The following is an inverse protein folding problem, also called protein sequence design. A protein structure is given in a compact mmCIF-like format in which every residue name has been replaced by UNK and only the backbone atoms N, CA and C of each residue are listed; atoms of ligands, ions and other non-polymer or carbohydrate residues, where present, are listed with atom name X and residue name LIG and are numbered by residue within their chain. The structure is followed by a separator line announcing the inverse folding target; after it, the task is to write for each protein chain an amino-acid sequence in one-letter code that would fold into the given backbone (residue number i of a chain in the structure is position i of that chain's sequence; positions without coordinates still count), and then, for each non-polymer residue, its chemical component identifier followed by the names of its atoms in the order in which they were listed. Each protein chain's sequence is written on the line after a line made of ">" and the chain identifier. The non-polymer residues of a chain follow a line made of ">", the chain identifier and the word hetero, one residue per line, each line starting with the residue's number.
data_IF_722276587023
#
_entry.id   IF_722276587023
#
_cell.length_a   1.000
_cell.length_b   1.000
_cell.length_c   1.000
_cell.angle_alpha   90.00
_cell.angle_beta   90.00
_cell.angle_gamma   90.00
#
_symmetry.space_group_name_H-M   'P 1'
#
loop_
_entity.id
_entity.type
_entity.pdbx_description
1 polymer ?
#
# COMPACT_ATOMS: atom_id res chain seq x y z
N UNK A 1 -1.75 13.32 -30.46
CA UNK A 1 -2.31 12.50 -28.84
C UNK A 1 -2.53 11.17 -29.36
N UNK A 2 -1.44 10.43 -29.16
CA UNK A 2 -1.42 8.82 -29.05
C UNK A 2 -2.16 8.61 -28.23
N UNK A 3 -3.38 8.13 -27.96
CA UNK A 3 -4.14 7.22 -27.19
C UNK A 3 -3.29 6.21 -26.79
N UNK A 4 -2.58 6.59 -25.44
CA UNK A 4 -1.55 4.99 -24.62
C UNK A 4 -3.00 3.80 -24.43
N UNK A 5 -3.16 2.73 -25.41
CA UNK A 5 -4.01 1.83 -25.06
C UNK A 5 -3.58 1.57 -23.90
N UNK A 6 -5.07 1.46 -23.22
CA UNK A 6 -5.30 1.54 -21.84
C UNK A 6 -4.75 0.26 -21.57
N UNK A 7 -3.78 -0.08 -20.54
CA UNK A 7 -2.95 -1.41 -20.34
C UNK A 7 -4.48 -2.27 -19.76
N UNK A 8 -4.70 -3.43 -20.23
CA UNK A 8 -5.99 -4.42 -20.52
C UNK A 8 -5.55 -5.15 -18.80
N UNK A 9 -5.69 -4.60 -17.96
CA UNK A 9 -5.93 -4.94 -16.53
C UNK A 9 -7.19 -5.10 -15.56
N UNK A 10 -6.94 -5.56 -14.34
CA UNK A 10 -8.49 -5.66 -13.64
C UNK A 10 -9.18 -4.14 -13.23
N UNK A 11 -8.16 -3.16 -13.30
CA UNK A 11 -7.90 -2.11 -12.86
C UNK A 11 -9.12 -1.25 -13.67
N UNK A 12 -9.00 -1.86 -15.55
CA UNK A 12 -10.07 -1.67 -16.26
C UNK A 12 -11.65 -1.46 -15.94
N UNK A 13 -12.13 -2.44 -15.24
CA UNK A 13 -13.29 -2.64 -14.53
C UNK A 13 -13.78 -1.67 -13.34
N UNK A 14 -12.75 -0.38 -13.13
CA UNK A 14 -13.26 0.15 -12.28
C UNK A 14 -13.21 1.59 -13.40
N UNK A 15 -12.52 1.70 -14.54
CA UNK A 15 -12.86 2.84 -15.49
C UNK A 15 -14.40 2.88 -15.61
N UNK A 16 -15.00 4.09 -15.71
CA UNK A 16 -16.20 4.81 -16.57
C UNK A 16 -16.42 4.82 -17.56
N UNK A 17 -15.29 4.42 -18.57
CA UNK A 17 -15.15 4.18 -19.77
C UNK A 17 -15.25 2.88 -20.10
N UNK A 18 -14.98 1.76 -19.48
CA UNK A 18 -14.24 0.58 -19.53
C UNK A 18 -15.45 -0.26 -19.82
N UNK A 19 -15.27 -1.47 -19.78
CA UNK A 19 -16.59 -2.80 -20.18
C UNK A 19 -17.06 -3.25 -18.82
N UNK A 20 -17.05 -2.46 -17.95
CA UNK A 20 -18.16 -2.46 -16.77
C UNK A 20 -18.18 -1.32 -16.09
N UNK A 21 -18.69 -0.36 -16.91
CA UNK A 21 -18.93 1.39 -16.49
C UNK A 21 -20.44 1.03 -15.87
N UNK A 22 -19.80 1.64 -14.54
CA UNK A 22 -21.72 1.99 -13.97
C UNK A 22 -22.37 3.08 -14.23
N UNK A 23 -23.46 2.36 -14.95
CA UNK A 23 -24.46 3.46 -15.43
C UNK A 23 -25.45 4.03 -14.66
N UNK A 24 -26.26 4.87 -14.34
CA UNK A 24 -27.20 5.21 -13.80
C UNK A 24 -28.02 4.27 -13.43
N UNK A 25 -28.65 3.48 -14.63
CA UNK A 25 -29.36 2.17 -14.09
C UNK A 25 -28.54 0.50 -14.23
N UNK A 26 -29.19 -0.04 -13.82
CA UNK A 26 -28.46 -1.39 -13.61
C UNK A 26 -28.22 -1.93 -15.39
N UNK A 27 -26.95 -2.70 -15.35
CA UNK A 27 -27.26 -3.64 -16.52
C UNK A 27 -28.52 -4.50 -17.61
N UNK A 28 -29.34 -4.13 -17.85
CA UNK A 28 -30.44 -5.15 -18.07
C UNK A 28 -29.93 -6.26 -18.60
N UNK A 29 -31.19 -7.12 -18.03
CA UNK A 29 -31.62 -8.64 -18.42
C UNK A 29 -31.74 -9.16 -19.66
N UNK A 30 -32.46 -8.08 -19.94
CA UNK A 30 -32.76 -8.83 -21.90
C UNK A 30 -31.52 -8.93 -22.80
N UNK A 31 -30.71 -9.97 -23.05
CA UNK A 31 -29.53 -10.30 -24.11
C UNK A 31 -29.85 -9.58 -25.51
N UNK A 32 -31.07 -9.51 -25.91
CA UNK A 32 -30.72 -9.08 -27.34
C UNK A 32 -31.60 -7.27 -27.35
N UNK A 33 -32.02 -6.37 -26.38
CA UNK A 33 -32.30 -5.01 -25.63
C UNK A 33 -31.50 -3.91 -27.11
N UNK A 34 -31.99 -3.40 -27.44
CA UNK A 34 -30.98 -2.29 -27.86
C UNK A 34 -30.51 -1.63 -27.51
N UNK A 35 -30.22 -1.04 -25.55
CA UNK A 35 -29.26 -1.00 -24.80
C UNK A 35 -27.96 -1.96 -24.88
N UNK A 36 -28.55 -3.01 -25.02
CA UNK A 36 -27.50 -4.37 -24.48
C UNK A 36 -26.80 -4.17 -25.62
N UNK A 37 -27.35 -4.18 -27.13
CA UNK A 37 -26.67 -4.23 -28.19
C UNK A 37 -25.98 -2.87 -28.89
N UNK A 38 -26.21 -1.97 -28.12
CA UNK A 38 -25.60 -0.12 -28.55
C UNK A 38 -24.16 -0.33 -27.27
N UNK A 39 -24.39 -1.71 -26.11
CA UNK A 39 -23.34 -1.25 -25.84
C UNK A 39 -22.14 -2.11 -25.80
N UNK A 40 -22.71 -3.67 -26.82
CA UNK A 40 -21.49 -4.26 -26.67
C UNK A 40 -20.86 -4.48 -28.25
N UNK A 41 -21.53 -2.97 -29.41
CA UNK A 41 -21.11 -2.27 -30.58
C UNK A 41 -19.66 -1.56 -29.61
N UNK A 42 -20.33 -1.01 -28.65
CA UNK A 42 -19.00 0.64 -27.99
C UNK A 42 -18.11 -0.51 -27.27
N UNK A 43 -18.25 -2.10 -26.70
CA UNK A 43 -17.27 -2.88 -26.24
C UNK A 43 -16.57 -3.37 -27.80
N UNK A 44 -16.76 -3.32 -28.60
CA UNK A 44 -16.06 -3.96 -29.94
C UNK A 44 -15.41 -2.89 -30.53
N UNK A 45 -16.01 -1.70 -30.76
CA UNK A 45 -15.14 -0.64 -31.45
C UNK A 45 -13.71 -0.19 -30.31
N UNK A 46 -14.10 -0.42 -28.66
CA UNK A 46 -13.30 0.15 -28.16
C UNK A 46 -11.88 -1.29 -27.83
N UNK A 47 -12.13 -2.35 -28.49
CA UNK A 47 -11.55 -3.64 -28.09
C UNK A 47 -11.47 -4.54 -26.80
N UNK A 48 -12.81 -4.04 -26.00
CA UNK A 48 -12.90 -4.52 -25.06
C UNK A 48 -14.10 -6.08 -24.95
N UNK A 49 -14.54 -6.51 -26.01
CA UNK A 49 -15.39 -7.27 -26.38
C UNK A 49 -14.47 -9.04 -25.00
N UNK A 50 -13.60 -9.17 -25.80
CA UNK A 50 -13.46 -10.51 -25.11
C UNK A 50 -12.90 -10.40 -23.77
N UNK A 51 -12.42 -9.37 -23.22
CA UNK A 51 -12.69 -9.26 -21.90
C UNK A 51 -13.89 -9.48 -20.93
N UNK A 52 -14.78 -9.00 -21.41
CA UNK A 52 -16.29 -8.51 -20.87
C UNK A 52 -16.69 -9.81 -20.91
N UNK A 53 -16.42 -10.66 -22.24
CA UNK A 53 -17.11 -11.98 -22.47
C UNK A 53 -16.71 -13.28 -21.13
N UNK A 54 -14.91 -13.03 -20.92
CA UNK A 54 -14.74 -13.59 -20.09
C UNK A 54 -14.74 -13.70 -18.41
N UNK A 55 -15.13 -11.93 -18.03
CA UNK A 55 -15.38 -11.61 -16.99
C UNK A 55 -17.22 -11.72 -16.11
N UNK A 56 -18.28 -11.64 -17.37
CA UNK A 56 -19.12 -11.98 -17.39
C UNK A 56 -19.14 -13.53 -17.76
N UNK A 57 -18.97 -14.41 -17.71
CA UNK A 57 -18.57 -15.95 -17.79
C UNK A 57 -17.94 -16.06 -16.09
N UNK A 58 -17.10 -15.05 -15.55
CA UNK A 58 -16.68 -15.61 -14.26
C UNK A 58 -17.65 -15.10 -13.47
N UNK A 59 -18.66 -14.39 -13.71
CA UNK A 59 -20.09 -13.83 -12.76
C UNK A 59 -21.03 -14.97 -12.77
N UNK A 60 -21.15 -15.30 -14.16
CA UNK A 60 -21.96 -16.32 -13.56
C UNK A 60 -21.83 -17.58 -13.33
N UNK A 61 -20.52 -18.23 -13.01
CA UNK A 61 -20.35 -19.35 -12.40
C UNK A 61 -19.57 -18.90 -11.27
N UNK A 62 -19.32 -17.66 -10.34
CA UNK A 62 -19.62 -17.04 -9.06
C UNK A 62 -21.17 -17.42 -8.99
N UNK A 63 -22.06 -16.49 -9.35
CA UNK A 63 -23.56 -16.94 -8.88
C UNK A 63 -24.00 -17.83 -9.56
N UNK A 64 -23.61 -19.19 -9.94
CA UNK A 64 -24.15 -20.48 -10.41
C UNK A 64 -25.47 -19.93 -10.91
N UNK A 65 -25.23 -18.86 -11.96
CA UNK A 65 -26.17 -18.77 -12.92
C UNK A 65 -26.00 -18.90 -14.42
N UNK A 66 -26.82 -19.27 -15.35
CA UNK A 66 -26.57 -19.76 -17.22
C UNK A 66 -26.62 -18.42 -17.53
N UNK A 67 -27.24 -16.99 -17.01
CA UNK A 67 -27.33 -15.93 -17.77
C UNK A 67 -27.82 -14.55 -16.94
N UNK A 68 -28.17 -13.39 -17.49
CA UNK A 68 -28.61 -12.21 -16.92
C UNK A 68 -29.72 -12.50 -16.42
N UNK A 69 -31.00 -13.41 -17.02
CA UNK A 69 -32.13 -13.32 -16.67
C UNK A 69 -32.67 -14.17 -15.61
N UNK A 70 -31.62 -14.74 -14.95
CA UNK A 70 -31.70 -15.71 -13.51
C UNK A 70 -31.23 -14.22 -12.66
N UNK A 71 -30.49 -13.42 -12.28
CA UNK A 71 -30.26 -12.83 -11.53
C UNK A 71 -31.42 -11.89 -10.91
N UNK A 72 -32.68 -11.81 -11.24
CA UNK A 72 -33.84 -11.70 -10.62
C UNK A 72 -34.15 -12.27 -9.77
N UNK A 73 -33.79 -13.60 -9.71
CA UNK A 73 -34.22 -14.72 -8.89
C UNK A 73 -33.62 -14.55 -7.40
N UNK A 74 -32.01 -14.31 -7.68
CA UNK A 74 -31.29 -14.41 -6.80
C UNK A 74 -31.46 -13.17 -6.21
N UNK A 75 -32.40 -12.08 -6.51
CA UNK A 75 -32.31 -10.99 -5.53
C UNK A 75 -33.43 -11.21 -4.93
N UNK A 76 -34.26 -11.91 -5.87
CA UNK A 76 -35.81 -12.09 -4.86
C UNK A 76 -35.85 -13.08 -3.76
N UNK A 77 -34.62 -14.20 -4.10
CA UNK A 77 -34.71 -15.60 -3.00
C UNK A 77 -33.35 -15.35 -2.33
N UNK A 78 -33.97 -15.37 -0.63
CA UNK A 78 -32.81 -15.33 0.07
C UNK A 78 -32.03 -16.75 0.21
N UNK A 79 -33.05 -17.60 -0.19
CA UNK A 79 -32.29 -19.15 0.29
C UNK A 79 -31.38 -19.46 -0.91
N UNK A 80 -32.06 -19.00 -2.09
CA UNK A 80 -31.04 -19.16 -3.31
C UNK A 80 -29.68 -18.81 -3.16
N UNK A 81 -29.76 -17.37 -3.00
CA UNK A 81 -28.39 -16.17 -2.56
C UNK A 81 -27.71 -17.08 -1.29
N UNK A 82 -27.87 -17.42 -0.09
CA UNK A 82 -27.53 -17.98 0.37
C UNK A 82 -26.27 -19.52 0.42
N UNK A 83 -27.58 -20.14 -1.13
CA UNK A 83 -26.87 -21.50 -1.49
C UNK A 83 -25.16 -20.99 -2.56
N UNK A 84 -25.54 -19.87 -3.43
CA UNK A 84 -24.65 -18.95 -3.96
C UNK A 84 -23.66 -18.82 -3.82
N UNK A 85 -24.03 -18.07 -2.24
CA UNK A 85 -22.58 -17.35 -1.59
C UNK A 85 -21.88 -18.80 -0.68
N UNK A 86 -22.59 -19.96 -0.15
CA UNK A 86 -21.44 -20.77 0.19
C UNK A 86 -20.70 -21.39 -0.38
N UNK A 87 -21.45 -21.53 -1.95
CA UNK A 87 -20.65 -21.94 -2.93
C UNK A 87 -19.50 -21.13 -3.72
N UNK A 88 -19.69 -19.75 -3.63
CA UNK A 88 -18.71 -19.30 -3.77
C UNK A 88 -17.72 -18.74 -3.00
N UNK A 89 -17.81 -18.86 -2.00
CA UNK A 89 -16.81 -19.02 -0.36
C UNK A 89 -15.90 -20.47 -1.15
N UNK A 90 -16.00 -21.29 -1.15
CA UNK A 90 -15.54 -22.77 -1.43
C UNK A 90 -14.64 -22.55 -3.11
N UNK A 91 -15.44 -21.86 -3.85
CA UNK A 91 -14.60 -21.61 -5.10
C UNK A 91 -13.54 -20.44 -5.13
N UNK A 92 -13.58 -19.68 -3.85
CA UNK A 92 -12.62 -18.73 -3.59
C UNK A 92 -11.93 -19.06 -2.58
N UNK A 93 -12.38 -20.12 -1.70
CA UNK A 93 -11.53 -20.89 -1.48
C UNK A 93 -9.92 -21.39 -2.10
N UNK A 94 -10.51 -22.45 -2.98
CA UNK A 94 -9.77 -23.52 -3.76
C UNK A 94 -8.96 -21.81 -4.60
N UNK A 95 -9.12 -20.84 -5.04
CA UNK A 95 -8.73 -19.99 -5.69
C UNK A 95 -7.80 -19.06 -5.48
N UNK A 96 -8.03 -19.02 -4.36
CA UNK A 96 -6.96 -18.13 -3.44
C UNK A 96 -5.79 -19.10 -2.39
N UNK A 97 -6.34 -20.59 -2.47
CA UNK A 97 -5.69 -21.45 -1.90
C UNK A 97 -5.58 -21.47 -0.65
N UNK A 98 -7.12 -21.13 0.21
CA UNK A 98 -7.46 -21.20 1.53
C UNK A 98 -7.80 -22.49 2.37
N UNK A 99 -6.94 -23.14 2.98
CA UNK A 99 -7.38 -24.15 3.90
C UNK A 99 -7.91 -23.73 5.06
N UNK A 100 -8.71 -24.88 5.20
CA UNK A 100 -9.87 -25.23 6.91
C UNK A 100 -11.12 -25.08 6.71
N UNK A 101 -11.81 -25.36 7.42
CA UNK A 101 -13.47 -25.17 7.59
C UNK A 101 -14.25 -24.40 7.27
N UNK A 102 -15.44 -24.73 6.78
CA UNK A 102 -15.92 -23.49 5.97
C UNK A 102 -16.00 -21.94 6.91
N UNK A 103 -16.21 -22.32 8.36
CA UNK A 103 -16.16 -20.73 8.74
C UNK A 103 -15.11 -19.80 8.89
N UNK A 104 -13.62 -21.07 8.67
CA UNK A 104 -12.70 -20.48 8.69
C UNK A 104 -12.05 -19.83 7.35
N UNK A 105 -12.32 -20.30 6.18
CA UNK A 105 -12.89 -19.99 5.03
C UNK A 105 -13.49 -18.61 4.86
N UNK A 106 -14.87 -18.67 5.35
CA UNK A 106 -15.79 -16.82 5.46
C UNK A 106 -15.04 -16.22 6.30
N UNK A 107 -14.35 -16.62 7.51
CA UNK A 107 -13.12 -15.40 8.17
C UNK A 107 -12.16 -14.97 7.31
N UNK A 108 -11.75 -16.03 6.70
CA UNK A 108 -10.85 -15.60 5.65
C UNK A 108 -11.12 -14.56 4.63
N UNK A 109 -12.28 -14.75 4.07
CA UNK A 109 -12.61 -14.03 2.73
C UNK A 109 -13.52 -12.44 3.29
N UNK A 110 -13.87 -12.69 4.58
CA UNK A 110 -14.15 -11.52 5.69
C UNK A 110 -12.66 -10.45 6.01
N UNK A 111 -11.82 -10.97 5.77
CA UNK A 111 -10.08 -10.21 5.79
C UNK A 111 -10.02 -9.57 4.73
N UNK A 112 -10.57 -10.35 3.70
CA UNK A 112 -10.03 -9.25 2.64
C UNK A 112 -10.98 -8.41 2.33
N UNK A 113 -12.17 -8.12 2.56
CA UNK A 113 -13.55 -7.00 2.92
C UNK A 113 -12.94 -6.09 3.60
N UNK A 114 -12.27 -6.34 5.17
CA UNK A 114 -11.64 -5.39 5.82
C UNK A 114 -10.20 -4.75 4.92
N UNK A 115 -9.51 -5.72 4.74
CA UNK A 115 -8.80 -4.86 3.61
C UNK A 115 -8.99 -3.94 2.82
N UNK A 116 -10.25 -3.83 1.94
CA UNK A 116 -11.03 -3.59 0.82
C UNK A 116 -11.06 -2.25 1.81
N UNK A 117 -11.75 -2.34 2.83
CA UNK A 117 -12.75 -0.58 3.11
C UNK A 117 -11.25 -0.07 3.95
N UNK A 118 -10.16 -0.62 4.82
CA UNK A 118 -8.96 -0.22 5.01
C UNK A 118 -8.42 0.28 4.28
N UNK A 119 -8.13 0.28 2.97
CA UNK A 119 -7.70 1.25 1.92
C UNK A 119 -8.49 2.09 1.06
N UNK A 120 -10.20 2.72 1.80
CA UNK A 120 -11.04 3.70 1.54
C UNK A 120 -10.77 4.45 2.35
N UNK A 121 -10.29 3.71 3.95
CA UNK A 121 -10.79 4.77 5.39
C UNK A 121 -9.05 5.05 5.07
N UNK A 122 -8.15 4.25 4.39
CA UNK A 122 -6.66 5.05 4.72
C UNK A 122 -6.65 6.04 4.12
N UNK A 123 -7.71 6.10 2.73
CA UNK A 123 -7.35 7.29 1.29
C UNK A 123 -8.15 8.47 2.03
N UNK A 124 -9.22 8.65 2.84
CA UNK A 124 -10.23 9.10 3.50
C UNK A 124 -9.60 9.78 4.73
N UNK A 125 -8.77 9.28 5.50
CA UNK A 125 -8.76 9.81 6.64
C UNK A 125 -7.06 10.16 6.88
N UNK A 126 -6.26 9.70 6.08
CA UNK A 126 -4.85 10.82 5.30
C UNK A 126 -4.94 11.42 4.50
N UNK A 127 -5.34 10.63 3.58
CA UNK A 127 -5.25 11.53 2.00
C UNK A 127 -5.74 12.59 1.55
N UNK A 128 -7.25 12.36 1.86
CA UNK A 128 -8.44 13.15 1.63
C UNK A 128 -9.14 13.54 2.54
N UNK A 129 -8.42 13.73 3.54
CA UNK A 129 -9.36 14.12 5.29
C UNK A 129 -9.96 15.36 4.74
N UNK A 130 -9.92 16.56 4.13
CA UNK A 130 -10.37 17.65 3.93
C UNK A 130 -11.86 17.68 2.65
N UNK A 131 -11.59 16.14 2.05
CA UNK A 131 -12.82 15.79 1.02
C UNK A 131 -13.35 14.91 1.88
N UNK A 132 -13.06 14.38 3.05
CA UNK A 132 -14.07 12.52 3.72
C UNK A 132 -15.51 12.89 3.37
N UNK A 133 -16.21 13.89 3.62
CA UNK A 133 -17.89 13.72 3.54
C UNK A 133 -18.14 13.07 1.83
N UNK A 134 -17.32 13.47 1.06
CA UNK A 134 -17.41 13.51 -0.42
C UNK A 134 -16.72 11.65 -0.74
N UNK A 135 -16.34 11.52 -0.12
CA UNK A 135 -15.80 9.76 -0.72
C UNK A 135 -16.02 8.85 0.42
N UNK A 136 -17.08 9.08 1.55
CA UNK A 136 -17.54 7.85 2.68
C UNK A 136 -18.59 7.10 2.37
N UNK A 137 -18.07 5.42 2.24
CA UNK A 137 -18.63 4.90 1.93
C UNK A 137 -20.20 4.74 2.07
N UNK A 138 -20.93 4.32 1.18
CA UNK A 138 -22.47 4.06 1.56
C UNK A 138 -22.68 2.86 2.80
N UNK A 139 -23.55 3.13 3.65
CA UNK A 139 -23.29 2.40 4.77
C UNK A 139 -23.40 0.97 4.31
N UNK A 140 -24.38 0.73 3.73
CA UNK A 140 -25.05 -0.93 2.78
C UNK A 140 -23.59 -1.42 2.07
N UNK A 141 -22.79 -0.69 1.82
CA UNK A 141 -21.41 -1.22 1.11
C UNK A 141 -20.30 -1.56 2.41
N UNK A 142 -20.43 -0.76 3.09
CA UNK A 142 -19.22 -0.64 4.49
C UNK A 142 -20.16 -1.96 5.23
N UNK A 143 -21.02 -2.40 5.31
CA UNK A 143 -21.13 -3.58 6.34
C UNK A 143 -21.16 -4.93 5.89
N UNK A 144 -21.44 -4.47 4.32
CA UNK A 144 -21.51 -6.31 3.33
C UNK A 144 -20.02 -6.39 3.16
N UNK A 145 -20.03 -7.96 3.76
CA UNK A 145 -18.73 -8.04 3.04
C UNK A 145 -18.72 -9.74 2.43
N UNK A 146 -20.39 -10.34 1.78
CA UNK A 146 -20.05 -11.33 1.22
C UNK A 146 -20.23 -11.18 -0.30
N UNK A 147 -19.57 -11.65 -0.93
CA UNK A 147 -18.82 -11.35 -2.79
C UNK A 147 -19.93 -11.30 -3.47
N UNK A 148 -20.66 -12.57 -2.73
CA UNK A 148 -21.89 -12.54 -4.21
C UNK A 148 -22.97 -11.41 -3.89
N UNK A 149 -22.89 -10.80 -2.48
CA UNK A 149 -24.11 -9.86 -1.79
C UNK A 149 -23.37 -8.71 -2.95
N UNK A 150 -22.27 -8.61 -2.49
CA UNK A 150 -21.76 -7.12 -2.98
C UNK A 150 -21.72 -7.58 -4.69
N UNK A 151 -21.28 -8.46 -5.25
CA UNK A 151 -21.86 -9.01 -6.46
C UNK A 151 -23.43 -8.42 -6.99
N UNK A 152 -24.38 -9.15 -6.52
CA UNK A 152 -26.08 -8.76 -7.01
C UNK A 152 -26.13 -7.22 -6.68
N UNK A 153 -25.34 -6.79 -5.66
CA UNK A 153 -25.38 -5.23 -5.77
C UNK A 153 -25.48 -4.13 -7.22
N UNK A 154 -24.79 -5.03 -7.91
CA UNK A 154 -24.29 -4.50 -9.09
C UNK A 154 -25.78 -4.20 -10.03
N UNK A 155 -26.09 -5.04 -9.63
CA UNK A 155 -27.38 -5.48 -10.86
C UNK A 155 -29.07 -4.86 -10.28
N UNK A 156 -29.03 -4.63 -9.01
CA UNK A 156 -30.04 -4.37 -8.36
C UNK A 156 -30.44 -3.16 -8.74
N UNK A 157 -31.88 -2.74 -8.86
CA UNK A 157 -32.50 -1.50 -9.25
C UNK A 157 -32.87 -0.45 -8.03
N UNK A 158 -32.69 -1.02 -6.80
CA UNK A 158 -32.79 -0.39 -5.65
C UNK A 158 -31.73 0.39 -5.10
N UNK A 159 -30.29 -0.21 -5.66
CA UNK A 159 -29.22 0.67 -5.40
C UNK A 159 -28.88 1.74 -6.41
N UNK A 160 -28.59 3.15 -5.77
CA UNK A 160 -27.89 4.60 -6.45
C UNK A 160 -26.71 3.76 -7.08
N UNK A 161 -26.45 4.75 -8.26
CA UNK A 161 -24.95 4.40 -8.53
C UNK A 161 -23.69 4.58 -8.01
N UNK A 162 -23.71 5.27 -7.22
CA UNK A 162 -22.67 5.65 -5.99
C UNK A 162 -22.31 4.37 -5.20
N UNK A 163 -23.14 3.29 -4.69
CA UNK A 163 -23.43 2.22 -4.04
C UNK A 163 -23.00 0.86 -4.92
N UNK A 164 -23.72 0.68 -6.33
CA UNK A 164 -23.29 -0.26 -7.01
C UNK A 164 -21.80 0.10 -7.67
N UNK A 165 -20.97 1.18 -7.76
CA UNK A 165 -19.72 1.41 -7.90
C UNK A 165 -18.83 0.82 -7.00
N UNK A 166 -19.40 1.19 -5.40
CA UNK A 166 -18.49 1.12 -4.41
C UNK A 166 -18.25 -0.36 -4.19
N UNK A 167 -19.64 -1.00 -4.50
CA UNK A 167 -19.70 -2.52 -4.15
C UNK A 167 -18.61 -3.34 -5.18
N UNK A 168 -18.71 -3.46 -6.70
CA UNK A 168 -17.58 -3.40 -7.93
C UNK A 168 -16.55 -3.31 -7.21
N UNK A 169 -15.97 -1.69 -6.45
CA UNK A 169 -15.24 -1.29 -6.11
C UNK A 169 -14.08 -2.38 -4.76
N UNK A 170 -14.91 -2.35 -3.92
CA UNK A 170 -15.02 -3.20 -3.06
C UNK A 170 -14.63 -4.77 -2.98
N UNK A 171 -15.23 -5.02 -4.22
CA UNK A 171 -14.95 -6.82 -4.81
C UNK A 171 -13.62 -6.12 -5.92
N UNK A 172 -13.13 -5.87 -6.39
CA UNK A 172 -11.81 -5.36 -6.48
C UNK A 172 -10.21 -5.21 -6.24
N UNK A 173 -10.96 -4.71 -5.08
CA UNK A 173 -9.73 -4.65 -3.86
C UNK A 173 -9.99 -5.90 -2.86
N UNK A 174 -10.85 -6.15 -2.79
CA UNK A 174 -10.94 -7.70 -1.91
C UNK A 174 -10.60 -9.00 -2.65
N UNK A 175 -10.47 -9.22 -3.92
CA UNK A 175 -9.39 -9.66 -5.05
C UNK A 175 -8.08 -9.58 -5.00
N UNK A 176 -7.74 -8.62 -5.21
CA UNK A 176 -6.27 -8.03 -4.62
C UNK A 176 -5.68 -8.43 -3.38
N UNK A 177 -6.68 -8.02 -2.26
CA UNK A 177 -6.19 -8.46 -0.78
C UNK A 177 -6.24 -9.92 -1.13
N UNK A 178 -7.20 -10.87 -1.66
CA UNK A 178 -6.86 -11.96 -1.83
C UNK A 178 -5.48 -12.69 -1.95
N UNK A 179 -4.76 -11.89 -3.44
CA UNK A 179 -4.06 -12.51 -3.72
C UNK A 179 -3.00 -12.03 -3.51
N UNK A 180 -2.53 -10.91 -2.82
CA UNK A 180 -1.53 -11.02 -1.86
C UNK A 180 -1.52 -11.31 -0.71
N UNK A 181 -2.36 -12.12 0.15
CA UNK A 181 -2.73 -13.06 1.16
C UNK A 181 -1.75 -14.11 0.77
N UNK A 182 -2.46 -14.83 -0.54
CA UNK A 182 -2.05 -16.17 -1.15
C UNK A 182 -0.30 -16.16 -0.90
N UNK A 183 -0.08 -14.98 -2.14
CA UNK A 183 1.56 -14.88 -2.07
C UNK A 183 2.22 -14.90 -0.63
N UNK A 184 1.96 -14.18 -0.05
CA UNK A 184 2.34 -13.88 1.89
C UNK A 184 2.57 -15.57 1.98
N UNK A 185 1.44 -16.03 1.87
CA UNK A 185 1.64 -17.46 2.54
C UNK A 185 2.67 -18.54 1.78
N UNK A 186 1.86 -18.45 0.15
CA UNK A 186 3.16 -19.27 -0.89
C UNK A 186 4.34 -19.02 -0.27
N UNK A 187 5.35 -17.53 0.00
CA UNK A 187 6.70 -17.24 -0.09
C UNK A 187 6.99 -17.68 1.70
N UNK A 188 6.04 -17.91 2.59
CA UNK A 188 6.50 -17.90 4.03
C UNK A 188 7.34 -16.66 4.62
N UNK A 189 7.02 -15.17 4.18
CA UNK A 189 7.51 -14.21 4.13
C UNK A 189 7.59 -14.22 5.79
N UNK A 190 6.67 -14.02 6.38
CA UNK A 190 6.84 -13.81 8.00
C UNK A 190 7.29 -14.66 8.66
N UNK A 191 7.52 -16.11 8.53
CA UNK A 191 8.45 -16.83 9.42
C UNK A 191 9.62 -16.51 8.92
N UNK A 192 10.13 -16.25 7.58
CA UNK A 192 11.33 -16.02 7.25
C UNK A 192 11.98 -14.70 7.73
N UNK A 193 11.11 -13.71 8.51
CA UNK A 193 11.64 -12.33 8.56
C UNK A 193 11.72 -12.75 10.25
N UNK A 194 10.60 -13.37 10.87
CA UNK A 194 10.85 -13.88 12.81
C UNK A 194 12.54 -14.21 12.50
N UNK A 195 13.30 -15.37 12.05
CA UNK A 195 14.36 -15.89 11.99
C UNK A 195 15.11 -14.78 11.25
N UNK A 196 15.29 -13.65 10.10
CA UNK A 196 16.04 -12.50 10.12
C UNK A 196 16.00 -11.33 11.03
N UNK A 197 15.15 -11.67 11.94
CA UNK A 197 14.89 -10.59 13.35
C UNK A 197 15.87 -11.26 14.10
N UNK A 198 15.37 -12.56 14.32
CA UNK A 198 15.94 -13.43 15.99
C UNK A 198 17.92 -13.41 15.37
N UNK A 199 18.52 -13.45 13.91
CA UNK A 199 19.47 -13.11 13.60
C UNK A 199 19.97 -11.76 14.16
N UNK A 200 19.34 -11.01 13.57
CA UNK A 200 19.67 -9.30 14.04
C UNK A 200 20.18 -9.58 15.79
N UNK A 201 19.23 -10.11 16.58
CA UNK A 201 18.97 -9.87 17.98
C UNK A 201 20.47 -10.91 18.39
N UNK A 202 20.81 -11.84 17.89
CA UNK A 202 21.62 -13.03 18.43
C UNK A 202 23.13 -12.65 17.84
N UNK A 203 23.23 -11.91 16.58
CA UNK A 203 24.93 -11.69 16.26
C UNK A 203 24.82 -9.99 15.71
N UNK A 204 23.97 -9.64 15.87
CA UNK A 204 24.19 -7.90 15.44
C UNK A 204 24.12 -6.60 16.36
N UNK A 205 23.00 -6.65 16.98
CA UNK A 205 22.95 -5.70 18.27
C UNK A 205 23.97 -6.55 19.60
N UNK A 206 23.99 -5.25 20.12
CA UNK A 206 25.08 -5.37 21.13
C UNK A 206 24.10 -5.73 22.45
N UNK A 207 24.84 -7.13 22.96
CA UNK A 207 24.43 -7.45 23.74
C UNK A 207 24.54 -6.83 25.43
N UNK A 208 24.83 -5.87 25.54
CA UNK A 208 25.14 -4.74 27.08
C UNK A 208 23.52 -4.14 26.84
N UNK A 209 23.00 -4.33 26.19
CA UNK A 209 21.18 -4.19 26.33
C UNK A 209 20.63 -5.15 26.07
N UNK A 210 19.39 -5.09 27.17
CA UNK A 210 18.66 -6.03 26.98
C UNK A 210 17.86 -6.04 25.76
N UNK A 211 17.29 -7.28 24.98
CA UNK A 211 16.68 -6.93 23.88
C UNK A 211 15.37 -6.24 24.49
N UNK A 212 14.79 -5.29 23.82
CA UNK A 212 13.56 -4.26 24.05
C UNK A 212 14.03 -2.90 24.98
N UNK A 213 15.15 -2.80 25.45
CA UNK A 213 15.81 -1.99 25.49
C UNK A 213 16.27 -0.80 24.99
N UNK A 214 15.87 0.42 25.22
CA UNK A 214 16.24 1.53 24.17
C UNK A 214 16.60 2.69 24.58
N UNK A 215 17.85 3.42 23.95
CA UNK A 215 18.02 4.14 24.78
C UNK A 215 17.47 5.74 23.86
N UNK A 216 17.00 6.38 24.70
CA UNK A 216 15.90 7.51 24.34
C UNK A 216 16.83 8.92 24.11
N UNK A 217 16.90 9.27 22.74
CA UNK A 217 17.60 10.46 22.36
C UNK A 217 16.65 11.29 21.24
N UNK A 218 17.17 12.61 21.48
CA UNK A 218 16.17 13.27 20.27
C UNK A 218 16.72 14.17 19.64
N UNK A 219 16.60 14.30 18.65
CA UNK A 219 17.19 15.57 17.13
C UNK A 219 16.45 16.34 17.59
N UNK A 220 17.08 17.41 17.57
CA UNK A 220 17.16 19.02 18.07
C UNK A 220 17.68 19.76 16.09
N UNK A 221 16.97 19.78 15.55
CA UNK A 221 17.10 20.80 14.17
C UNK A 221 16.67 21.93 13.64
N UNK A 222 17.67 22.19 12.79
CA UNK A 222 16.92 24.08 12.33
C UNK A 222 16.67 23.40 10.98
N UNK A 223 16.08 23.97 9.81
CA UNK A 223 15.23 23.85 8.82
C UNK A 223 15.51 25.21 7.87
N UNK A 224 16.08 25.01 6.45
CA UNK A 224 16.07 26.23 5.99
C UNK A 224 14.53 26.96 5.66
N UNK A 225 14.46 27.85 5.50
CA UNK A 225 12.99 28.49 4.99
C UNK A 225 12.02 28.32 4.08
N UNK A 226 12.80 27.80 3.22
CA UNK A 226 12.12 27.88 1.52
C UNK A 226 11.98 26.41 1.64
N UNK A 227 13.04 25.31 1.83
CA UNK A 227 13.56 24.27 1.31
C UNK A 227 12.99 23.25 2.28
N UNK A 228 12.94 23.57 3.66
CA UNK A 228 12.93 22.77 4.85
C UNK A 228 13.83 21.80 5.03
N UNK A 229 14.88 21.85 4.26
CA UNK A 229 16.36 20.85 4.26
C UNK A 229 16.68 21.28 5.59
N UNK A 230 17.29 20.65 6.31
CA UNK A 230 17.65 20.08 7.63
C UNK A 230 18.95 20.77 7.32
N UNK A 231 19.57 21.71 8.26
CA UNK A 231 20.68 22.78 8.01
C UNK A 231 22.05 22.26 9.26
N UNK A 232 21.17 21.91 10.39
CA UNK A 232 21.69 21.86 11.80
C UNK A 232 21.05 20.58 12.02
N UNK A 233 21.49 19.36 13.18
CA UNK A 233 20.97 18.71 13.77
C UNK A 233 22.12 18.56 14.93
N UNK A 234 21.95 18.24 16.63
CA UNK A 234 21.97 18.38 17.18
C UNK A 234 21.44 16.92 17.67
N UNK A 235 22.16 16.02 18.47
CA UNK A 235 21.42 14.12 19.08
C UNK A 235 21.41 15.28 21.01
N UNK A 236 20.07 15.19 21.53
CA UNK A 236 19.94 15.73 22.72
C UNK A 236 19.37 14.37 23.89
N UNK A 237 19.87 14.49 24.66
CA UNK A 237 19.55 13.46 26.31
C UNK A 237 17.79 13.83 26.69
N UNK A 238 17.14 13.15 27.64
CA UNK A 238 15.84 13.64 27.45
C UNK A 238 15.86 14.59 28.47
N UNK A 239 16.76 14.87 29.16
CA UNK A 239 17.43 16.32 30.46
C UNK A 239 17.45 17.28 29.27
N UNK A 240 18.48 17.20 28.57
CA UNK A 240 18.96 18.52 27.68
C UNK A 240 17.52 19.25 26.50
N UNK A 241 17.07 17.93 26.73
CA UNK A 241 15.42 17.98 25.83
C UNK A 241 14.76 19.24 26.69
N UNK A 242 14.40 19.07 27.25
CA UNK A 242 13.45 19.48 28.18
C UNK A 242 14.04 21.59 28.32
N UNK A 243 15.31 21.61 28.09
CA UNK A 243 15.58 23.33 28.14
C UNK A 243 15.69 23.76 26.65
N UNK A 244 15.21 22.99 25.64
CA UNK A 244 14.91 22.78 24.24
C UNK A 244 13.95 23.73 23.90
N UNK A 245 13.28 25.23 23.39
CA UNK A 245 11.91 25.24 23.22
C UNK A 245 11.86 25.31 21.69
N UNK A 246 10.51 25.00 21.30
CA UNK A 246 10.36 24.89 19.92
C UNK A 246 9.86 26.42 19.21
N UNK A 247 10.08 26.73 18.15
CA UNK A 247 10.25 28.03 17.14
C UNK A 247 9.69 27.58 15.70
N UNK A 248 10.04 28.50 15.16
CA UNK A 248 9.80 28.25 13.46
C UNK A 248 11.01 27.47 12.86
N UNK A 249 10.38 26.94 11.80
CA UNK A 249 11.84 25.80 11.22
C UNK A 249 12.94 25.33 11.92
N UNK A 250 11.90 25.08 13.81
CA UNK A 250 12.75 24.12 14.41
C UNK A 250 12.45 22.80 14.70
N UNK A 251 12.47 21.44 14.26
CA UNK A 251 11.94 19.89 15.09
C UNK A 251 12.79 19.48 16.21
N UNK A 252 11.75 18.67 16.67
CA UNK A 252 12.16 18.08 17.38
C UNK A 252 11.94 16.33 17.95
N UNK A 253 12.59 15.59 16.87
CA UNK A 253 12.84 14.43 16.54
C UNK A 253 12.89 13.41 17.67
N UNK A 254 12.05 12.45 18.22
CA UNK A 254 12.60 11.61 18.83
C UNK A 254 12.76 10.46 18.84
N UNK A 255 13.96 9.83 18.74
CA UNK A 255 14.64 8.65 17.88
C UNK A 255 14.65 7.82 19.24
N UNK A 256 14.45 6.15 19.07
CA UNK A 256 14.69 5.07 20.01
C UNK A 256 16.25 4.23 19.46
N UNK A 257 17.06 4.54 20.47
CA UNK A 257 18.38 3.86 19.34
C UNK A 257 18.64 2.61 20.31
N UNK A 258 19.33 1.63 19.59
CA UNK A 258 20.14 0.14 19.94
C UNK A 258 21.59 0.74 19.73
N UNK A 259 22.37 -0.14 20.19
CA UNK A 259 23.64 -0.02 19.92
C UNK A 259 23.93 -1.71 19.10
N UNK A 260 25.21 -1.01 18.49
CA UNK A 260 25.93 -2.41 17.40
C UNK A 260 27.73 -1.97 18.05
N UNK A 261 28.18 -3.41 17.77
CA UNK A 261 29.85 -3.28 18.34
C UNK A 261 30.59 -3.85 17.62
N UNK A 262 31.42 -2.66 17.47
CA UNK A 262 32.43 -2.55 15.91
C UNK A 262 33.48 -2.40 16.76
N UNK A 263 35.06 -2.79 16.65
CA UNK A 263 36.35 -2.82 17.33
C UNK A 263 36.12 -2.33 18.24
N UNK A 264 35.60 -3.00 19.51
CA UNK A 264 34.87 -3.19 20.77
C UNK A 264 34.21 -1.85 21.35
N UNK A 265 34.08 -0.73 20.25
CA UNK A 265 33.17 0.32 20.15
C UNK A 265 31.81 0.11 19.99
N UNK A 266 30.62 0.90 21.06
CA UNK A 266 29.31 0.70 21.14
C UNK A 266 28.98 1.97 20.02
N UNK A 267 28.56 1.48 18.74
CA UNK A 267 27.56 2.91 18.21
C UNK A 267 26.23 2.79 17.95
N UNK A 268 25.40 4.12 18.44
CA UNK A 268 24.33 4.04 18.72
C UNK A 268 23.61 4.06 17.51
N UNK A 269 22.65 2.92 17.00
CA UNK A 269 21.80 3.42 15.33
C UNK A 269 20.22 3.34 15.91
N UNK A 270 19.42 4.27 15.20
CA UNK A 270 18.15 4.28 15.64
C UNK A 270 17.62 2.91 14.59
N UNK A 271 16.81 2.18 14.74
CA UNK A 271 16.52 0.91 13.68
C UNK A 271 15.29 0.97 13.90
N UNK A 272 14.60 0.91 12.86
CA UNK A 272 12.75 1.04 12.98
C UNK A 272 12.39 -0.24 11.92
N UNK A 273 11.39 -1.14 11.69
CA UNK A 273 11.00 -2.25 11.08
C UNK A 273 9.59 -1.37 9.84
N UNK A 274 9.76 -1.29 8.48
CA UNK A 274 9.37 -1.13 8.21
C UNK A 274 8.10 -2.71 7.48
N UNK A 275 7.25 -3.23 7.83
CA UNK A 275 6.37 -3.84 7.47
C UNK A 275 5.05 -2.63 6.92
N UNK A 276 4.50 -3.04 6.33
CA UNK A 276 3.61 -2.40 4.78
C UNK A 276 2.06 -3.09 5.32
N UNK A 277 1.32 -2.25 6.24
CA UNK A 277 -0.20 -2.77 6.32
C UNK A 277 -0.49 -3.27 4.70
N UNK A 278 -1.65 -3.97 5.33
CA UNK A 278 -1.73 -4.67 4.02
C UNK A 278 -2.96 -3.83 2.87
N UNK A 279 -3.34 -2.79 3.76
CA UNK A 279 -4.04 -1.64 2.58
C UNK A 279 -3.21 -0.63 1.99
N UNK A 280 -1.56 -0.80 2.29
CA UNK A 280 -0.86 -0.03 1.68
C UNK A 280 0.13 -0.44 0.62
N UNK A 281 0.05 -2.51 0.96
CA UNK A 281 0.28 -2.80 -0.27
C UNK A 281 -0.79 -3.28 -1.59
N UNK A 282 -1.92 -3.18 -1.36
CA UNK A 282 -2.96 -2.64 -2.20
C UNK A 282 -2.98 -1.59 -3.30
N UNK A 283 -2.82 -0.75 -2.44
CA UNK A 283 -2.19 1.01 -3.08
C UNK A 283 -1.12 0.70 -3.69
N UNK A 284 -0.14 -0.24 -3.87
CA UNK A 284 1.06 -0.81 -4.36
C UNK A 284 0.79 -1.16 -5.74
N UNK A 285 -0.28 -1.88 -5.86
CA UNK A 285 -0.20 -2.52 -7.13
C UNK A 285 -1.21 -1.43 -7.73
N UNK A 286 -1.98 -0.67 -7.28
CA UNK A 286 -3.26 0.24 -7.82
C UNK A 286 -2.13 1.37 -8.57
N UNK A 287 -1.52 1.79 -7.93
CA UNK A 287 -0.54 2.81 -7.99
C UNK A 287 0.57 2.45 -9.34
N UNK A 288 0.88 1.27 -9.21
CA UNK A 288 1.91 0.58 -10.31
C UNK A 288 0.98 -0.05 -11.63
N UNK A 289 -0.21 -0.12 -11.62
CA UNK A 289 -1.11 -0.67 -12.59
C UNK A 289 -1.03 -1.97 -12.78
N UNK A 290 -0.49 -3.18 -11.84
CA UNK A 290 -0.04 -4.27 -11.45
C UNK A 290 -1.05 -5.13 -11.35
N UNK A 291 -1.14 -6.10 -11.79
CA UNK A 291 -2.04 -7.55 -10.50
C UNK A 291 -1.20 -8.12 -9.90
N UNK A 292 0.20 -8.83 -10.41
CA UNK A 292 0.90 -9.71 -9.82
C UNK A 292 1.29 -9.07 -8.31
N UNK A 293 0.85 -9.88 -7.57
CA UNK A 293 1.09 -9.51 -5.99
C UNK A 293 2.60 -9.67 -5.68
N UNK A 294 3.38 -10.27 -6.70
CA UNK A 294 4.80 -10.37 -6.26
C UNK A 294 5.32 -9.18 -6.32
N UNK A 295 4.96 -8.40 -6.89
CA UNK A 295 5.18 -6.60 -6.78
C UNK A 295 4.86 -6.34 -6.05
N UNK A 296 4.27 -6.20 -4.48
CA UNK A 296 3.99 -5.98 -3.50
C UNK A 296 4.29 -6.73 -2.39
N UNK A 297 4.92 -7.96 -2.42
CA UNK A 297 4.97 -8.49 -1.33
C UNK A 297 6.60 -8.82 -1.60
N UNK A 298 7.20 -9.29 -2.54
CA UNK A 298 8.70 -9.68 -2.53
C UNK A 298 9.57 -8.48 -2.14
N UNK A 299 9.14 -7.31 -2.07
CA UNK A 299 9.86 -6.26 -1.74
C UNK A 299 10.03 -5.75 -0.61
N UNK A 300 8.78 -6.41 0.16
CA UNK A 300 8.17 -5.42 1.71
C UNK A 300 8.21 -5.55 2.63
N UNK A 301 9.46 -6.43 3.29
CA UNK A 301 10.04 -6.02 4.48
C UNK A 301 11.32 -5.22 4.16
N UNK A 302 11.28 -4.31 5.51
CA UNK A 302 12.37 -3.25 5.20
C UNK A 302 12.97 -3.15 6.59
N UNK A 303 14.32 -2.35 6.81
CA UNK A 303 14.70 -1.96 7.96
C UNK A 303 15.25 -0.72 7.43
N UNK A 304 14.55 0.59 8.23
CA UNK A 304 15.00 2.14 8.19
C UNK A 304 16.27 1.81 9.74
N UNK A 305 17.53 2.67 9.11
CA UNK A 305 18.40 2.68 10.33
C UNK A 305 19.10 4.32 10.23
N UNK A 306 19.08 4.65 11.20
CA UNK A 306 19.66 6.00 11.35
C UNK A 306 21.00 5.83 12.22
N UNK A 307 21.96 6.78 11.70
CA UNK A 307 23.52 6.82 12.82
C UNK A 307 23.84 8.20 12.73
N UNK A 308 25.09 8.51 13.21
CA UNK A 308 25.43 9.94 13.49
C UNK A 308 26.25 10.61 12.38
N UNK A 309 26.79 9.57 11.37
CA UNK A 309 27.91 9.67 10.36
C UNK A 309 27.59 9.00 9.42
N UNK A 310 28.38 9.56 7.82
CA UNK A 310 28.26 8.71 6.76
C UNK A 310 29.40 7.90 7.07
N UNK A 311 30.35 7.88 7.58
CA UNK A 311 31.25 6.69 8.55
C UNK A 311 30.66 5.40 9.26
N UNK A 312 30.07 5.92 10.22
CA UNK A 312 28.85 5.20 11.22
C UNK A 312 27.98 4.50 10.18
N UNK A 313 27.92 4.78 8.85
CA UNK A 313 27.36 3.79 7.78
C UNK A 313 28.16 2.90 7.22
N UNK A 314 28.93 3.14 6.45
CA UNK A 314 29.96 1.98 6.31
C UNK A 314 30.49 1.14 7.51
N UNK A 315 29.97 1.54 8.64
CA UNK A 315 30.87 0.59 9.60
C UNK A 315 29.30 -0.41 10.29
N UNK A 316 28.25 -0.21 9.61
CA UNK A 316 26.86 -0.69 10.12
C UNK A 316 27.45 -1.65 8.92
N UNK A 317 27.49 -1.48 7.86
CA UNK A 317 27.13 -2.01 6.29
C UNK A 317 28.33 -3.03 6.65
N UNK A 318 29.76 -3.04 6.78
CA UNK A 318 31.03 -3.78 7.07
C UNK A 318 30.54 -4.77 8.21
N UNK A 319 29.56 -4.27 9.18
CA UNK A 319 29.25 -4.99 10.62
C UNK A 319 28.32 -6.01 10.25
N UNK A 320 27.56 -5.67 9.57
CA UNK A 320 25.90 -6.81 9.13
C UNK A 320 26.68 -7.45 8.62
N UNK A 321 27.42 -7.62 7.63
CA UNK A 321 27.58 -8.58 6.68
C UNK A 321 28.73 -9.74 7.63
N UNK A 322 29.96 -9.18 8.26
CA UNK A 322 30.46 -9.89 9.04
C UNK A 322 30.18 -10.51 9.79
N UNK A 323 28.86 -10.45 10.76
CA UNK A 323 28.09 -10.74 11.76
C UNK A 323 27.25 -11.86 11.20
N UNK A 324 27.17 -12.11 10.12
CA UNK A 324 26.46 -13.10 8.90
C UNK A 324 27.18 -14.13 9.01
N UNK A 325 28.64 -13.92 8.58
CA UNK A 325 29.98 -14.77 7.91
C UNK A 325 29.96 -15.58 9.70
N UNK A 326 30.16 -15.04 10.66
CA UNK A 326 30.39 -15.19 12.54
C UNK A 326 29.27 -16.52 12.58
N UNK A 327 27.82 -15.96 11.77
CA UNK A 327 26.55 -16.88 12.36
C UNK A 327 26.76 -18.07 11.49
N UNK A 328 27.94 -18.01 10.70
CA UNK A 328 27.85 -19.76 9.72
C UNK A 328 26.86 -19.34 8.53
N UNK A 329 26.50 -18.05 8.25
CA UNK A 329 25.81 -17.95 6.78
C UNK A 329 26.91 -16.69 5.82
N UNK A 330 26.07 -16.64 4.59
CA UNK A 330 26.46 -15.47 3.44
C UNK A 330 25.23 -14.88 3.61
N UNK A 331 26.09 -13.54 3.70
CA UNK A 331 24.94 -12.42 3.57
C UNK A 331 25.19 -11.35 2.32
N UNK A 332 24.54 -11.29 1.12
CA UNK A 332 25.02 -10.60 0.24
C UNK A 332 24.27 -9.37 0.16
N UNK A 333 24.51 -8.02 -0.61
CA UNK A 333 24.18 -7.16 -0.66
C UNK A 333 24.00 -6.89 -2.19
N UNK A 334 22.57 -6.63 -2.23
CA UNK A 334 22.23 -6.66 -4.16
C UNK A 334 21.23 -4.73 -4.14
N UNK A 335 21.31 -4.35 -5.22
CA UNK A 335 21.12 -3.00 -5.63
C UNK A 335 21.99 -2.42 -4.60
N UNK A 336 22.71 -2.08 -4.62
CA UNK A 336 23.41 -1.01 -3.84
C UNK A 336 23.53 0.40 -4.20
N UNK A 337 22.76 1.28 -3.62
CA UNK A 337 22.48 2.93 -4.33
C UNK A 337 23.48 3.28 -3.00
N UNK A 338 24.32 4.65 -3.11
CA UNK A 338 24.54 5.39 -2.09
C UNK A 338 24.90 6.62 -2.86
N UNK A 339 23.65 7.79 -1.83
CA UNK A 339 23.69 9.00 -2.28
C UNK A 339 23.82 9.77 -1.35
N UNK A 340 24.65 9.27 -0.13
CA UNK A 340 25.28 10.23 1.09
C UNK A 340 26.20 11.50 0.78
N UNK A 341 27.03 10.75 -0.64
CA UNK A 341 27.96 11.20 -1.01
C UNK A 341 27.95 12.41 -1.86
N UNK A 342 26.56 13.35 -1.90
CA UNK A 342 26.48 13.74 -3.32
C UNK A 342 26.25 13.23 -4.59
N UNK A 343 25.55 11.87 -4.50
CA UNK A 343 25.15 10.99 -6.07
C UNK A 343 23.68 11.50 -5.68
N UNK A 344 23.21 11.68 -7.45
CA UNK A 344 21.93 11.30 -7.95
C UNK A 344 21.37 10.34 -8.06
N UNK A 345 20.42 10.22 -7.52
CA UNK A 345 19.42 8.78 -7.38
C UNK A 345 19.04 8.29 -9.13
N UNK A 346 19.58 7.48 -9.88
CA UNK A 346 19.92 7.16 -11.42
C UNK A 346 18.82 6.46 -11.28
N UNK A 347 18.08 5.66 -10.97
CA UNK A 347 16.95 4.19 -10.41
C UNK A 347 15.65 5.13 -11.15
N UNK A 348 15.06 4.62 -12.24
CA UNK A 348 13.52 4.85 -12.63
C UNK A 348 12.64 4.04 -11.51
N UNK A 349 13.06 3.18 -10.84
CA UNK A 349 12.22 3.01 -10.31
C UNK A 349 11.65 3.92 -9.07
N UNK A 350 10.12 3.82 -9.29
CA UNK A 350 8.82 5.33 -9.01
C UNK A 350 8.92 4.81 -7.52
N UNK A 351 10.04 4.38 -6.87
CA UNK A 351 9.64 3.82 -5.02
C UNK A 351 9.84 5.21 -4.19
N UNK A 352 11.07 5.98 -4.17
CA UNK A 352 11.61 6.78 -3.42
C UNK A 352 11.81 8.35 -4.05
N UNK A 353 11.67 9.56 -3.40
CA UNK A 353 12.26 10.91 -3.73
C UNK A 353 13.70 11.05 -4.09
N UNK A 354 13.74 10.68 -5.39
CA UNK A 354 15.00 10.65 -5.88
C UNK A 354 16.21 11.67 -5.10
N UNK A 355 15.94 12.76 -4.24
CA UNK A 355 16.46 13.55 -4.12
C UNK A 355 16.89 13.33 -2.78
N UNK A 356 16.39 12.63 -2.18
CA UNK A 356 17.07 12.31 -0.86
C UNK A 356 18.16 11.65 -0.04
N UNK A 357 19.39 11.66 0.50
CA UNK A 357 20.22 11.26 0.47
C UNK A 357 20.33 10.05 1.32
N UNK A 358 20.61 8.63 1.22
CA UNK A 358 20.60 7.73 1.69
C UNK A 358 21.48 6.55 1.17
N UNK A 359 22.10 5.35 1.78
CA UNK A 359 22.71 4.09 1.48
C UNK A 359 21.54 3.06 1.54
N UNK A 360 20.99 3.07 0.22
CA UNK A 360 19.71 2.20 0.24
C UNK A 360 20.47 0.47 -0.39
N UNK A 361 20.27 -0.65 -0.02
CA UNK A 361 20.54 -2.16 -0.52
C UNK A 361 19.59 -2.92 -0.46
N UNK A 362 19.77 -4.38 -0.70
CA UNK A 362 19.03 -5.26 -0.43
C UNK A 362 19.58 -6.59 -0.27
N UNK A 363 19.50 -6.66 1.52
CA UNK A 363 20.53 -8.01 2.10
C UNK A 363 19.54 -9.01 2.19
N UNK A 364 20.82 -10.06 1.12
CA UNK A 364 19.78 -11.29 1.08
C UNK A 364 20.73 -12.22 1.98
N UNK A 365 19.90 -13.10 2.61
CA UNK A 365 20.57 -14.33 3.85
C UNK A 365 19.27 -15.08 4.12
N UNK A 366 19.68 -16.29 4.13
CA UNK A 366 18.82 -17.52 4.21
C UNK A 366 17.07 -17.65 3.21
N UNK A 367 17.84 -17.50 2.40
CA UNK A 367 16.58 -17.19 1.61
C UNK A 367 15.66 -15.86 1.88
N UNK A 368 15.63 -15.65 2.34
CA UNK A 368 15.04 -14.05 2.44
C UNK A 368 15.85 -12.58 1.96
N UNK A 369 14.90 -11.67 1.15
CA UNK A 369 15.57 -10.42 1.08
C UNK A 369 15.00 -9.35 1.34
N UNK A 370 15.77 -8.61 2.77
CA UNK A 370 15.35 -7.24 3.34
C UNK A 370 15.96 -6.32 2.95
N UNK A 371 15.17 -5.01 2.67
CA UNK A 371 15.51 -4.00 2.35
C UNK A 371 16.17 -3.43 3.25
N UNK A 372 17.23 -2.56 3.03
CA UNK A 372 17.81 -1.39 4.21
C UNK A 372 17.79 -0.08 3.30
N UNK A 373 17.34 0.91 4.49
CA UNK A 373 17.36 2.31 3.84
C UNK A 373 18.03 2.73 5.43
N UNK A 374 19.50 3.42 5.22
CA UNK A 374 20.46 4.06 6.29
C UNK A 374 21.09 5.47 5.69
N UNK A 375 20.30 6.15 6.94
CA UNK A 375 20.03 7.39 6.67
C UNK A 375 21.53 7.90 7.93
N UNK A 376 21.79 8.99 7.66
CA UNK A 376 22.85 9.63 8.67
C UNK A 376 21.29 10.78 9.14
N UNK A 377 21.45 11.56 10.87
CA UNK A 377 20.85 11.93 11.19
C UNK A 377 20.07 12.93 10.56
N UNK A 378 21.11 13.97 9.83
CA UNK A 378 20.09 14.81 8.74
C UNK A 378 19.63 14.72 7.48
N UNK A 379 20.29 13.29 7.05
CA UNK A 379 19.31 12.70 6.01
C UNK A 379 18.06 12.09 6.39
N UNK A 380 17.72 11.32 7.63
CA UNK A 380 16.60 10.85 7.98
C UNK A 380 15.86 12.52 8.35
N UNK A 381 16.10 13.44 9.21
CA UNK A 381 15.46 14.58 9.14
C UNK A 381 15.18 15.23 7.90
N UNK A 382 16.02 15.29 6.49
CA UNK A 382 15.21 15.60 5.53
C UNK A 382 14.32 14.59 4.90
N UNK A 383 14.50 13.50 5.30
CA UNK A 383 13.43 11.82 4.62
C UNK A 383 12.03 12.40 5.68
N UNK A 384 12.17 12.68 6.90
CA UNK A 384 10.77 13.36 7.45
C UNK A 384 10.18 14.79 7.27
N UNK A 385 11.19 15.75 6.72
CA UNK A 385 10.49 17.26 6.72
C UNK A 385 10.88 17.93 5.39
N UNK A 386 12.21 17.80 4.72
CA UNK A 386 12.50 18.35 3.51
C UNK A 386 10.93 18.42 2.66
N UNK A 387 10.60 19.79 1.93
CA UNK A 387 9.94 20.29 0.94
C UNK A 387 10.19 18.99 -0.51
N UNK A 388 9.30 18.31 -1.44
CA UNK A 388 9.38 17.75 -2.72
C UNK A 388 10.54 16.37 -1.79
N UNK A 389 10.97 16.15 -0.86
CA UNK A 389 11.91 14.86 -0.52
C UNK A 389 10.82 14.22 0.31
N UNK A 390 10.60 14.89 1.44
CA UNK A 390 9.59 14.13 2.79
C UNK A 390 8.77 13.02 2.28
N UNK A 391 9.33 11.76 3.16
CA UNK A 391 8.08 10.29 3.12
C UNK A 391 6.84 10.59 2.48
N UNK A 392 5.58 11.03 3.33
CA UNK A 392 4.72 11.78 3.96
C UNK A 392 4.32 12.13 2.70
N UNK A 393 4.50 13.94 2.04
CA UNK A 393 4.61 14.59 1.32
C UNK A 393 4.24 13.46 -0.18
N UNK A 394 5.23 13.02 -0.42
CA UNK A 394 5.92 11.44 -1.35
C UNK A 394 4.62 11.26 -1.99
N UNK A 395 4.52 10.28 -0.67
CA UNK A 395 3.57 9.18 -0.73
C UNK A 395 2.12 9.66 -1.42
N UNK A 396 1.40 10.82 -0.79
CA UNK A 396 0.63 11.53 -1.12
C UNK A 396 0.53 12.00 -2.70
N UNK A 397 1.50 12.64 -2.83
CA UNK A 397 1.65 13.01 -4.79
C UNK A 397 1.35 11.74 -5.54
N UNK A 398 2.09 10.93 -5.16
CA UNK A 398 2.41 9.28 -6.38
C UNK A 398 0.57 9.09 -5.72
N UNK A 399 -0.39 8.50 -4.89
CA UNK A 399 -1.39 8.43 -5.02
C UNK A 399 -1.79 9.43 -5.96
N UNK A 400 -2.55 10.73 -6.37
CA UNK A 400 -2.35 11.53 -7.48
C UNK A 400 -1.98 11.22 -8.81
N UNK A 401 -0.86 11.15 -8.61
CA UNK A 401 -0.14 11.04 -10.32
C UNK A 401 -0.09 10.08 -10.32
N UNK A 402 -0.40 8.72 -9.71
CA UNK A 402 -0.59 7.70 -10.44
C UNK A 402 -1.96 7.44 -11.30
N UNK A 403 -2.84 8.21 -10.89
CA UNK A 403 -4.64 8.75 -11.15
C UNK A 403 -5.15 7.35 -10.48
N UNK A 404 -4.64 6.73 -9.40
CA UNK A 404 -5.14 5.68 -8.20
C UNK A 404 -6.55 6.38 -7.53
N UNK A 405 -6.35 7.87 -7.10
CA UNK A 405 -7.87 8.63 -7.19
C UNK A 405 -8.93 9.09 -7.70
N UNK A 406 -8.41 8.86 -9.06
CA UNK A 406 -9.57 8.76 -10.19
C UNK A 406 -10.11 7.64 -10.62
N UNK A 407 -9.34 6.66 -10.08
CA UNK A 407 -9.86 5.12 -10.63
C UNK A 407 -11.28 4.91 -9.47
N UNK A 408 -10.60 5.38 -7.97
CA UNK A 408 -11.13 4.75 -7.14
C UNK A 408 -12.63 5.70 -6.63
N UNK A 409 -12.36 7.07 -7.20
CA UNK A 409 -13.65 8.24 -6.54
C UNK A 409 -13.39 8.82 -8.36
N UNK A 410 -14.36 8.07 -9.15
CA UNK A 410 -14.39 8.94 -10.23
C UNK A 410 -15.46 10.18 -9.98
N UNK A 411 -14.92 11.10 -11.23
CA UNK A 411 -15.57 12.62 -11.06
C UNK A 411 -17.27 12.23 -11.06
N UNK A 412 -17.95 11.71 -11.90
CA UNK A 412 -19.42 11.48 -12.50
C UNK A 412 -20.10 10.60 -11.33
N UNK A 413 -19.41 10.45 -10.24
CA UNK A 413 -20.19 9.15 -8.48
C UNK A 413 -19.95 10.12 -7.67
N UNK A 414 -18.81 10.88 -7.60
CA UNK A 414 -18.19 11.30 -6.52
C UNK A 414 -18.08 12.78 -6.04
N UNK A 415 -18.74 13.33 -7.83
CA UNK A 415 -18.60 14.97 -8.10
C UNK A 415 -17.84 16.28 -7.28
N UNK A 416 -16.21 14.81 -7.42
CA UNK A 416 -15.20 15.76 -6.95
C UNK A 416 -13.79 15.44 -8.13
N UNK A 417 -13.57 16.50 -8.70
CA UNK A 417 -12.41 16.99 -9.24
C UNK A 417 -10.69 17.13 -8.68
N UNK A 418 -10.52 15.69 -8.79
CA UNK A 418 -9.42 15.26 -7.69
C UNK A 418 -8.00 15.77 -8.51
N UNK A 419 -8.11 16.79 -9.89
CA UNK A 419 -6.73 17.26 -10.46
C UNK A 419 -6.98 18.35 -9.63
N UNK A 420 -7.86 19.06 -9.73
CA UNK A 420 -7.92 20.64 -9.14
C UNK A 420 -7.35 20.84 -7.42
N UNK A 421 -7.76 19.27 -6.31
CA UNK A 421 -7.55 19.22 -5.17
C UNK A 421 -6.02 18.94 -4.89
N UNK A 422 -5.28 18.40 -5.91
CA UNK A 422 -3.99 17.61 -5.54
C UNK A 422 -3.34 18.99 -4.49
N UNK A 423 -3.12 20.07 -5.39
CA UNK A 423 -2.31 20.91 -4.69
C UNK A 423 -2.90 21.71 -3.41
N UNK A 424 -3.98 21.52 -3.27
CA UNK A 424 -4.65 21.91 -1.94
C UNK A 424 -4.66 20.93 -0.61
N UNK A 425 -4.73 19.95 -0.88
CA UNK A 425 -4.25 18.46 -0.32
C UNK A 425 -2.71 18.88 0.06
N UNK A 426 -1.55 18.61 -0.72
CA UNK A 426 -0.29 19.29 -0.54
C UNK A 426 -0.17 19.79 0.35
N UNK A 427 -0.17 21.46 0.11
CA UNK A 427 -0.18 22.69 0.70
C UNK A 427 -0.81 22.10 2.36
N UNK A 428 -2.03 21.35 2.38
CA UNK A 428 -2.35 21.21 3.85
C UNK A 428 -1.46 20.35 4.49
N UNK A 429 -1.02 19.45 3.64
CA UNK A 429 -0.15 18.02 4.34
C UNK A 429 1.58 18.70 4.66
N UNK A 430 1.97 19.73 4.06
CA UNK A 430 3.11 20.47 4.67
C UNK A 430 2.74 21.86 5.52
N UNK A 431 1.59 22.36 6.01
CA UNK A 431 1.80 23.21 6.45
C UNK A 431 1.75 22.01 7.90
N UNK A 432 0.68 20.85 7.99
CA UNK A 432 1.24 19.98 8.90
C UNK A 432 2.51 19.84 9.62
N UNK A 433 3.39 19.55 8.61
CA UNK A 433 4.74 19.22 8.85
C UNK A 433 5.46 20.40 8.96
N UNK A 434 5.44 21.95 8.72
CA UNK A 434 5.83 22.77 9.06
C UNK A 434 5.66 23.15 10.58
N UNK A 435 4.18 22.88 10.83
CA UNK A 435 4.02 23.87 11.80
C UNK A 435 3.54 22.88 13.54
N UNK A 436 3.60 21.44 13.35
CA UNK A 436 3.85 20.66 14.12
C UNK A 436 4.97 19.69 14.45
#
# INVERSE_FOLDING_TARGET
>A
MTRTRAKDNIFSLLEQSGPFATLNEPPGYAPFSRPTREWVRRLREQGWITRYRVLRNQVMELLNVRGFDEIPLLLENVAARQAASRRAYALLANMFGIEGNEREIVTRVHTYSRTADAVINYLRGRVLSSYAPYIEMTNEIDSTKDPVELLLIIFDPRYHKKARFEAKRKLILMSLAGSIDQRERETGIEQKFAQFLDFLNAHVWSRRMKIGELDIAFLASRHDKESFACREVKVLSPAERETVKKGQGRKITLIKRRRFKVNGREIPIYVSIRKKPPEARVLKLLRKGEENPAVAVDDELGLMAVVDSVMEVKLFQKHLTQSASQAGTLMILEEVTDTLAGGVYQSTSIGSSANTPMLKFFARMGGMRVEFIVHTNESYLNYMYQRGVSHDEYEVKRIFDSGVVHLLFPTDIYHLDMSDKKDAVIRWFRNRIEDF
#
